data_IF_257678793233
#
_entry.id   IF_257678793233
#
_cell.length_a   1.000
_cell.length_b   1.000
_cell.length_c   1.000
_cell.angle_alpha   90.00
_cell.angle_beta   90.00
_cell.angle_gamma   90.00
#
_symmetry.space_group_name_H-M   'P 1'
#
loop_
_entity.id
_entity.type
_entity.pdbx_description
1 polymer ?
#
# COMPACT_ATOMS: atom_id res chain seq x y z
N UNK A 1 -7.55 20.23 8.98
CA UNK A 1 -8.05 19.11 8.12
C UNK A 1 -8.44 20.16 6.19
N UNK A 2 -8.16 19.04 5.49
CA UNK A 2 -8.36 20.09 4.61
C UNK A 2 -9.77 19.33 3.59
N UNK A 3 -10.56 20.61 3.61
CA UNK A 3 -11.83 19.74 2.61
C UNK A 3 -12.08 19.61 1.43
N UNK A 4 -10.90 18.61 0.79
CA UNK A 4 -10.28 17.62 -0.17
C UNK A 4 -11.46 17.36 -1.05
N UNK A 5 -13.00 16.97 -0.23
CA UNK A 5 -14.05 17.00 -1.42
C UNK A 5 -14.76 18.00 -2.19
N UNK A 6 -15.13 18.90 -1.11
CA UNK A 6 -16.21 20.08 -1.34
C UNK A 6 -15.68 21.14 -1.98
N UNK A 7 -14.19 21.72 -1.28
CA UNK A 7 -13.84 22.61 -1.40
C UNK A 7 -11.89 22.69 -1.87
N UNK A 8 -12.11 22.12 -3.34
CA UNK A 8 -10.70 21.51 -3.85
C UNK A 8 -9.79 23.41 -3.71
N UNK A 9 -9.99 24.67 -4.09
CA UNK A 9 -9.08 25.55 -3.77
C UNK A 9 -8.70 25.84 -2.25
N UNK A 10 -9.23 25.48 -1.21
CA UNK A 10 -9.35 25.72 0.01
C UNK A 10 -8.71 24.33 0.70
N UNK A 11 -8.95 23.07 -0.24
CA UNK A 11 -7.86 21.96 0.09
C UNK A 11 -6.58 22.65 -0.58
N UNK A 12 -6.13 22.91 -1.61
CA UNK A 12 -4.60 23.24 -2.30
C UNK A 12 -3.96 24.39 -0.85
N UNK A 13 -4.81 25.54 -0.47
CA UNK A 13 -4.46 26.33 0.22
C UNK A 13 -4.11 25.68 2.00
N UNK A 14 -4.70 24.95 2.26
CA UNK A 14 -4.61 24.18 3.29
C UNK A 14 -2.99 23.25 3.19
N UNK A 15 -3.21 22.79 2.24
CA UNK A 15 -2.01 21.70 1.80
C UNK A 15 -0.69 22.28 2.00
N UNK A 16 -0.83 24.14 1.33
CA UNK A 16 0.35 24.46 1.43
C UNK A 16 0.82 25.15 2.39
N UNK A 17 -0.02 25.74 3.13
CA UNK A 17 -0.10 25.79 4.66
C UNK A 17 0.27 25.08 5.55
N UNK A 18 0.07 23.98 5.50
CA UNK A 18 0.48 22.72 6.55
C UNK A 18 1.94 22.45 5.82
N UNK A 19 2.45 22.59 4.57
CA UNK A 19 3.54 22.08 4.36
C UNK A 19 4.77 23.62 4.94
N UNK A 20 3.90 24.49 4.68
CA UNK A 20 5.19 25.47 5.22
C UNK A 20 5.29 25.22 6.49
N UNK A 21 3.97 25.03 7.42
CA UNK A 21 4.18 24.90 9.11
C UNK A 21 5.13 23.53 9.16
N UNK A 22 5.98 22.77 8.66
CA UNK A 22 6.73 21.66 8.77
C UNK A 22 5.63 19.95 8.71
N UNK A 23 5.02 20.40 8.14
CA UNK A 23 4.17 18.82 8.23
C UNK A 23 4.50 18.00 6.71
N UNK A 24 5.08 17.02 7.00
CA UNK A 24 5.89 15.95 5.86
C UNK A 24 4.86 14.92 5.51
N UNK A 25 3.56 14.45 6.36
CA UNK A 25 3.63 13.13 6.51
C UNK A 25 2.30 12.84 5.29
N UNK A 26 2.21 13.89 4.57
CA UNK A 26 1.16 13.46 3.48
C UNK A 26 0.08 14.07 3.31
N UNK A 27 -1.28 13.61 2.66
CA UNK A 27 -2.38 14.20 2.80
C UNK A 27 -3.27 12.74 3.02
N UNK A 28 -4.65 12.82 4.05
CA UNK A 28 -5.28 11.68 3.99
C UNK A 28 -6.75 12.07 3.07
N UNK A 29 -6.72 10.96 2.15
CA UNK A 29 -8.23 11.07 1.17
C UNK A 29 -9.18 10.25 1.93
N UNK A 30 -10.65 10.85 1.82
CA UNK A 30 -11.73 9.55 2.42
C UNK A 30 -11.39 8.10 1.80
N UNK A 31 -11.92 7.44 2.17
CA UNK A 31 -12.02 5.77 0.84
C UNK A 31 -13.36 6.03 0.41
N UNK A 32 -14.54 6.81 1.30
CA UNK A 32 -15.44 7.25 0.93
C UNK A 32 -15.57 9.06 0.00
N UNK A 33 -16.25 8.88 -1.17
CA UNK A 33 -16.37 10.32 -1.84
C UNK A 33 -18.03 10.58 -1.42
N UNK A 34 -18.68 10.30 -0.60
CA UNK A 34 -20.31 10.70 -0.48
C UNK A 34 -20.66 11.47 -0.60
N UNK A 35 -21.59 11.92 -1.50
CA UNK A 35 -21.85 13.17 -2.21
C UNK A 35 -20.95 14.03 -3.21
N UNK A 36 -19.95 13.51 -3.46
CA UNK A 36 -18.98 14.52 -4.01
C UNK A 36 -18.58 13.55 -6.03
N UNK A 37 -17.87 14.10 -6.21
CA UNK A 37 -17.59 13.40 -7.53
C UNK A 37 -16.18 11.89 -7.14
N UNK A 38 -16.50 10.98 -7.67
CA UNK A 38 -15.29 9.91 -7.68
C UNK A 38 -13.79 10.21 -7.71
N UNK A 39 -12.94 9.71 -7.32
CA UNK A 39 -11.58 9.92 -7.53
C UNK A 39 -11.31 9.31 -9.07
N UNK A 40 -12.05 9.38 -10.03
CA UNK A 40 -12.03 9.43 -11.75
C UNK A 40 -11.76 10.96 -11.82
N UNK A 41 -12.80 11.59 -11.17
CA UNK A 41 -12.87 12.97 -11.85
C UNK A 41 -11.31 13.56 -11.98
N UNK A 42 -11.30 14.71 -12.79
CA UNK A 42 -10.08 15.86 -13.29
C UNK A 42 -10.42 16.34 -11.83
N UNK A 43 -11.66 16.61 -11.56
CA UNK A 43 -11.80 18.45 -10.44
C UNK A 43 -10.70 17.92 -9.26
N UNK A 44 -10.24 16.68 -9.04
CA UNK A 44 -9.08 16.65 -7.66
C UNK A 44 -7.70 16.86 -8.16
N UNK A 45 -7.49 16.98 -9.54
CA UNK A 45 -5.95 17.40 -10.79
C UNK A 45 -5.03 18.63 -9.75
N UNK A 46 -6.05 19.42 -9.49
CA UNK A 46 -5.38 20.34 -8.22
C UNK A 46 -4.32 20.12 -7.01
N UNK A 47 -5.47 18.94 -6.64
CA UNK A 47 -4.63 18.60 -5.17
C UNK A 47 -3.95 17.48 -5.58
N UNK A 48 -3.77 16.89 -6.45
CA UNK A 48 -2.79 16.06 -6.87
C UNK A 48 -1.06 16.33 -7.43
N UNK A 49 -1.88 17.56 -8.07
CA UNK A 49 -0.72 18.79 -8.29
C UNK A 49 0.20 19.36 -7.26
N UNK A 50 -0.78 19.65 -6.29
CA UNK A 50 -0.24 20.35 -5.29
C UNK A 50 1.25 19.43 -4.38
N UNK A 51 0.19 17.90 -4.26
CA UNK A 51 1.04 16.73 -3.52
C UNK A 51 2.02 16.43 -4.14
N UNK A 52 1.98 16.25 -5.69
CA UNK A 52 3.64 16.23 -6.90
C UNK A 52 4.40 17.12 -6.39
N UNK A 53 4.14 18.48 -6.63
CA UNK A 53 4.92 19.77 -6.67
C UNK A 53 5.57 19.77 -4.82
N UNK A 54 5.00 19.50 -4.02
CA UNK A 54 5.32 19.73 -2.53
C UNK A 54 6.31 18.00 -1.47
N UNK A 55 6.09 17.00 -2.92
CA UNK A 55 6.43 15.71 -2.66
C UNK A 55 5.44 15.30 -1.58
N UNK A 56 4.41 15.31 -1.36
CA UNK A 56 3.82 14.95 0.12
C UNK A 56 2.76 13.93 -0.49
N UNK A 57 3.33 12.55 0.20
CA UNK A 57 2.23 11.37 -0.44
C UNK A 57 0.87 11.68 0.17
N UNK A 58 -0.39 11.07 -0.91
CA UNK A 58 -2.02 11.08 -0.76
C UNK A 58 -1.85 9.46 0.17
N UNK A 59 -2.57 9.66 1.37
CA UNK A 59 -3.17 8.42 1.83
C UNK A 59 -4.42 8.10 1.79
N UNK A 60 -5.18 7.06 2.12
CA UNK A 60 -6.06 6.19 1.73
C UNK A 60 -5.90 5.19 3.89
N UNK A 61 -6.93 5.28 4.03
CA UNK A 61 -6.90 5.06 5.28
C UNK A 61 -7.78 4.29 6.06
N UNK A 62 -7.64 2.91 6.38
CA UNK A 62 -9.13 2.36 6.87
C UNK A 62 -10.18 3.15 7.79
N UNK A 63 -11.77 3.03 8.02
CA UNK A 63 -12.51 3.29 8.67
C UNK A 63 -14.10 3.73 7.78
N UNK A 64 -13.74 4.36 6.75
CA UNK A 64 -15.15 4.91 6.25
C UNK A 64 -15.65 3.63 4.80
N UNK A 65 -16.89 2.92 5.36
CA UNK A 65 -17.86 1.90 4.96
C UNK A 65 -19.15 2.83 4.89
N UNK A 66 -20.33 2.19 3.58
CA UNK A 66 -21.66 2.54 4.16
C UNK A 66 -22.52 1.29 4.76
N UNK A 67 -22.21 2.28 6.31
CA UNK A 67 -22.92 1.96 7.49
C UNK A 67 -24.74 1.11 6.79
N UNK A 68 -24.81 2.36 6.15
CA UNK A 68 -26.55 1.81 5.40
C UNK A 68 -26.83 0.96 4.97
N UNK A 69 -26.01 -0.01 4.70
CA UNK A 69 -25.95 -1.24 3.28
C UNK A 69 -25.69 -2.07 4.85
N UNK A 70 -25.44 -2.06 6.06
CA UNK A 70 -24.71 -3.28 6.93
C UNK A 70 -26.07 -3.53 8.16
N UNK A 71 -26.62 -1.71 8.11
CA UNK A 71 -27.75 -1.93 9.42
C UNK A 71 -27.04 -2.36 10.89
N UNK A 72 -27.74 -2.38 11.64
CA UNK A 72 -27.87 -2.42 12.87
C UNK A 72 -27.39 -4.03 13.39
N UNK A 73 -27.71 -5.23 13.01
CA UNK A 73 -27.90 -6.28 13.09
C UNK A 73 -26.87 -7.28 13.39
N UNK A 74 -27.17 -8.08 14.29
CA UNK A 74 -25.82 -8.98 15.16
C UNK A 74 -25.25 -9.79 14.36
N UNK A 75 -23.29 -9.01 13.77
CA UNK A 75 -22.37 -9.29 12.94
C UNK A 75 -22.17 -8.62 11.91
N UNK A 76 -22.78 -7.54 11.92
CA UNK A 76 -22.52 -6.39 11.02
C UNK A 76 -21.01 -6.13 10.78
N UNK A 77 -20.48 -5.87 12.05
CA UNK A 77 -19.07 -5.50 12.59
C UNK A 77 -18.22 -6.71 11.63
N UNK A 78 -18.83 -7.71 11.27
CA UNK A 78 -17.49 -8.92 10.95
C UNK A 78 -17.63 -8.84 9.27
N UNK A 79 -19.04 -8.46 8.45
CA UNK A 79 -19.33 -7.72 7.03
C UNK A 79 -18.31 -6.73 7.00
N UNK A 80 -18.41 -5.45 8.16
CA UNK A 80 -17.61 -4.55 7.59
C UNK A 80 -16.24 -4.87 7.56
N UNK A 81 -15.84 -5.66 8.70
CA UNK A 81 -13.93 -5.98 8.91
C UNK A 81 -13.77 -6.73 7.47
N UNK A 82 -14.77 -7.32 6.77
CA UNK A 82 -14.08 -8.00 5.69
C UNK A 82 -13.77 -7.03 4.71
N UNK A 83 -15.09 -6.12 4.43
CA UNK A 83 -15.21 -4.64 3.42
C UNK A 83 -14.23 -3.67 3.30
N UNK A 84 -13.82 -3.18 5.07
CA UNK A 84 -13.71 -1.88 4.71
C UNK A 84 -12.16 -2.12 4.30
N UNK A 85 -11.41 -3.05 4.22
CA UNK A 85 -10.05 -2.88 2.92
C UNK A 85 -10.19 -3.06 1.62
N UNK A 86 -11.71 -3.55 0.91
CA UNK A 86 -12.14 -2.88 -0.06
C UNK A 86 -12.30 -1.78 -0.39
N UNK A 87 -13.28 -0.95 0.34
CA UNK A 87 -13.33 0.40 0.55
C UNK A 87 -12.04 1.16 0.77
N UNK A 88 -10.94 1.04 1.76
CA UNK A 88 -9.74 1.60 1.96
C UNK A 88 -8.94 1.19 0.79
N UNK A 89 -8.87 0.63 0.00
CA UNK A 89 -8.11 -0.10 -1.53
C UNK A 89 -8.63 0.89 -2.37
N UNK A 90 -9.93 1.00 -2.61
CA UNK A 90 -10.86 1.76 -4.03
C UNK A 90 -10.02 2.93 -4.31
N UNK A 91 -9.52 3.86 -3.63
CA UNK A 91 -9.35 4.73 -4.26
C UNK A 91 -7.88 4.54 -4.99
N UNK A 92 -7.03 3.65 -4.59
CA UNK A 92 -6.05 3.16 -5.76
C UNK A 92 -6.29 2.97 -7.01
N UNK A 93 -7.19 1.46 -6.94
CA UNK A 93 -7.45 1.17 -8.53
C UNK A 93 -8.28 2.23 -9.19
N UNK A 94 -8.75 3.67 -8.41
CA UNK A 94 -9.45 4.94 -9.04
C UNK A 94 -8.42 4.96 -10.33
N UNK A 95 -7.39 5.76 -9.46
CA UNK A 95 -6.10 6.54 -9.70
C UNK A 95 -5.36 5.87 -10.62
N UNK A 96 -4.95 4.78 -10.51
CA UNK A 96 -4.52 3.62 -11.21
C UNK A 96 -5.23 3.47 -12.90
N UNK A 97 -6.23 3.51 -12.77
CA UNK A 97 -6.72 2.69 -14.10
C UNK A 97 -7.30 4.18 -14.66
N UNK A 98 -7.79 5.06 -14.13
CA UNK A 98 -7.69 6.75 -15.01
C UNK A 98 -7.00 7.35 -15.33
N UNK A 99 -5.74 7.15 -15.01
CA UNK A 99 -4.47 7.54 -15.39
C UNK A 99 -4.07 8.68 -14.19
N UNK A 100 -4.15 8.96 -13.05
CA UNK A 100 -4.07 9.87 -12.54
C UNK A 100 -2.07 9.91 -12.21
N UNK A 101 -2.12 8.76 -11.99
CA UNK A 101 -0.44 8.15 -12.18
C UNK A 101 0.65 8.89 -13.63
N UNK A 102 -0.23 8.67 -14.64
CA UNK A 102 0.04 9.38 -15.50
C UNK A 102 0.10 10.46 -15.96
N UNK A 103 -1.02 11.33 -15.52
CA UNK A 103 -0.59 12.88 -15.36
C UNK A 103 0.43 13.43 -14.32
N UNK A 104 -0.11 12.79 -13.26
CA UNK A 104 1.28 13.04 -12.27
C UNK A 104 2.16 11.72 -12.02
N UNK A 105 3.13 11.75 -12.69
CA UNK A 105 4.12 10.58 -12.57
C UNK A 105 4.95 10.54 -11.11
N UNK A 106 5.29 11.49 -10.60
CA UNK A 106 5.95 11.97 -9.23
C UNK A 106 4.75 11.63 -8.39
N UNK A 107 3.71 11.55 -7.93
CA UNK A 107 2.74 11.32 -7.36
C UNK A 107 2.64 10.48 -6.46
N UNK A 108 2.83 10.23 -4.93
CA UNK A 108 3.16 9.65 -4.58
C UNK A 108 1.74 9.03 -3.74
N UNK A 109 1.32 7.50 -3.56
CA UNK A 109 0.25 7.10 -2.81
C UNK A 109 0.44 5.72 -1.97
N UNK A 110 -0.28 6.04 -0.72
CA UNK A 110 -0.50 4.89 0.02
C UNK A 110 -1.62 4.11 0.47
N UNK A 111 -1.73 3.30 0.81
CA UNK A 111 -3.20 2.80 1.29
C UNK A 111 -2.73 1.74 2.78
N UNK A 112 -3.23 2.50 3.48
CA UNK A 112 -2.67 2.04 5.02
C UNK A 112 -3.59 1.18 6.10
N UNK A 113 -3.28 0.56 6.87
CA UNK A 113 -4.15 -0.23 7.83
C UNK A 113 -5.46 -1.05 7.09
N UNK A 114 -4.93 -1.14 5.44
CA UNK A 114 -5.72 -2.30 4.74
C UNK A 114 -5.43 -3.69 4.86
N UNK A 115 -4.05 -4.12 5.27
CA UNK A 115 -3.40 -5.35 5.00
C UNK A 115 -2.49 -5.26 3.65
N UNK A 116 -2.23 -6.76 2.73
CA UNK A 116 -1.78 -6.73 1.53
C UNK A 116 -2.50 -7.82 0.96
N UNK A 117 -2.63 -8.91 1.46
CA UNK A 117 -3.42 -9.95 0.97
C UNK A 117 -3.97 -9.85 -0.37
N UNK A 118 -4.46 -8.39 -0.40
CA UNK A 118 -5.29 -8.12 -2.23
C UNK A 118 -4.67 -7.55 -2.98
N UNK A 119 -3.30 -7.08 -2.63
CA UNK A 119 -2.46 -6.07 -3.48
C UNK A 119 -1.92 -7.07 -4.85
N UNK A 120 -1.73 -8.32 -4.68
CA UNK A 120 -1.33 -9.02 -5.53
C UNK A 120 -2.07 -9.84 -6.49
N UNK A 121 -3.84 -10.08 -6.04
CA UNK A 121 -4.69 -9.95 -6.76
C UNK A 121 -5.16 -8.37 -7.52
N UNK A 122 -4.81 -8.06 -6.94
CA UNK A 122 -5.59 -6.09 -7.90
C UNK A 122 -4.52 -6.31 -8.75
N UNK A 123 -3.29 -6.77 -8.59
CA UNK A 123 -1.97 -6.01 -9.60
C UNK A 123 -2.05 -6.89 -10.75
N UNK A 124 -2.44 -8.61 -10.53
CA UNK A 124 -2.70 -9.30 -11.92
C UNK A 124 -3.91 -8.83 -12.41
N UNK A 125 -5.06 -8.15 -11.83
CA UNK A 125 -6.03 -8.11 -12.43
C UNK A 125 -6.13 -7.16 -13.18
N UNK A 126 -5.92 -6.06 -12.45
CA UNK A 126 -5.38 -4.67 -13.38
C UNK A 126 -4.57 -4.96 -14.48
N UNK A 127 -3.86 -5.36 -14.03
CA UNK A 127 -2.99 -5.75 -15.57
C UNK A 127 -3.51 -6.43 -16.87
N UNK A 128 -4.36 -7.49 -16.28
CA UNK A 128 -4.90 -8.40 -17.50
C UNK A 128 -6.22 -7.98 -18.09
N UNK A 129 -6.59 -6.62 -17.45
CA UNK A 129 -7.40 -5.74 -17.30
C UNK A 129 -6.51 -4.89 -18.66
N UNK A 130 -5.34 -4.21 -18.64
CA UNK A 130 -4.74 -3.23 -19.55
C UNK A 130 -4.28 -4.33 -20.53
N UNK A 131 -3.76 -5.33 -20.72
CA UNK A 131 -3.56 -6.25 -21.79
C UNK A 131 -4.45 -6.45 -22.80
N UNK A 132 -5.85 -6.42 -22.11
CA UNK A 132 -6.98 -6.82 -23.58
C UNK A 132 -7.04 -8.03 -23.55
N UNK A 133 -6.64 -9.06 -22.40
CA UNK A 133 -7.03 -10.52 -23.24
C UNK A 133 -8.51 -10.64 -23.87
N UNK A 134 -8.49 -11.59 -24.19
CA UNK A 134 -9.89 -11.66 -24.98
C UNK A 134 -11.27 -11.61 -24.61
N UNK A 135 -11.27 -11.71 -23.42
CA UNK A 135 -12.03 -11.90 -22.17
C UNK A 135 -12.04 -10.63 -21.70
N UNK A 136 -11.69 -9.67 -21.57
CA UNK A 136 -11.43 -7.82 -21.08
C UNK A 136 -12.07 -7.54 -21.84
N UNK A 137 -12.34 -7.49 -23.15
CA UNK A 137 -12.18 -6.40 -24.31
C UNK A 137 -13.09 -5.50 -24.35
N UNK A 138 -14.31 -5.77 -23.40
CA UNK A 138 -15.87 -4.96 -23.65
C UNK A 138 -15.67 -4.24 -22.10
N UNK A 139 -14.48 -4.63 -21.37
CA UNK A 139 -14.87 -3.82 -20.23
C UNK A 139 -13.69 -2.98 -19.82
N UNK A 140 -12.67 -2.96 -20.62
CA UNK A 140 -11.43 -2.27 -20.77
C UNK A 140 -11.29 -1.13 -21.61
N UNK A 141 -11.28 0.21 -21.47
CA UNK A 141 -11.01 1.61 -22.03
C UNK A 141 -9.69 2.37 -21.63
N UNK A 142 -8.60 1.55 -21.92
CA UNK A 142 -7.71 2.21 -20.94
C UNK A 142 -6.45 2.90 -21.83
N UNK A 143 -6.68 2.62 -23.37
CA UNK A 143 -6.07 2.87 -24.54
C UNK A 143 -5.85 4.89 -24.72
N UNK A 144 -4.87 5.39 -24.70
CA UNK A 144 -4.54 6.19 -24.36
C UNK A 144 -4.80 7.28 -23.07
N UNK A 145 -4.94 6.47 -22.17
CA UNK A 145 -5.12 6.94 -20.75
C UNK A 145 -3.85 6.49 -20.19
N UNK A 146 -3.61 5.06 -20.77
CA UNK A 146 -2.03 4.55 -19.86
C UNK A 146 -0.94 3.94 -20.73
N UNK A 147 -0.21 4.53 -20.22
CA UNK A 147 1.03 4.29 -21.45
C UNK A 147 2.45 2.90 -20.94
N UNK A 148 1.92 2.77 -19.31
CA UNK A 148 2.51 1.71 -18.93
C UNK A 148 1.60 0.23 -18.55
N UNK A 149 1.91 -0.54 -18.21
CA UNK A 149 0.75 -1.27 -16.98
C UNK A 149 0.71 -0.61 -16.05
N UNK A 150 -0.57 -1.29 -15.19
CA UNK A 150 -1.32 -0.57 -13.54
C UNK A 150 -0.05 -0.83 -12.53
N UNK A 151 0.31 -2.29 -12.45
CA UNK A 151 1.64 -2.50 -12.35
C UNK A 151 3.08 -1.57 -11.71
N UNK A 152 2.80 -1.07 -12.92
CA UNK A 152 4.40 -0.39 -13.07
C UNK A 152 4.07 0.84 -12.63
N UNK A 153 2.79 1.77 -12.63
CA UNK A 153 2.42 2.24 -11.89
C UNK A 153 2.80 2.44 -10.73
N UNK A 154 2.14 0.99 -10.40
CA UNK A 154 2.22 1.10 -8.62
C UNK A 154 3.59 1.02 -8.50
N UNK A 155 4.48 0.04 -8.85
CA UNK A 155 5.55 0.03 -8.59
C UNK A 155 6.50 1.47 -8.53
N UNK A 156 6.29 2.12 -9.53
CA UNK A 156 6.88 3.75 -9.27
C UNK A 156 6.48 4.54 -8.18
N UNK A 157 4.41 4.29 -8.26
CA UNK A 157 3.98 5.78 -6.76
C UNK A 157 3.36 5.19 -6.01
N UNK A 158 3.20 3.91 -5.70
CA UNK A 158 2.59 3.37 -4.57
C UNK A 158 3.11 2.55 -3.88
N UNK A 159 2.78 2.54 -2.35
CA UNK A 159 2.89 1.93 -1.16
C UNK A 159 1.93 0.96 -0.55
N UNK A 160 2.08 0.30 0.54
CA UNK A 160 0.90 -0.69 1.15
C UNK A 160 1.67 -0.30 2.59
N UNK A 161 0.33 0.07 3.67
CA UNK A 161 0.74 0.09 5.26
C UNK A 161 0.07 -1.10 5.44
N UNK A 162 0.72 -2.27 5.81
CA UNK A 162 0.48 -3.58 5.66
C UNK A 162 0.76 -3.55 7.31
N UNK A 163 -0.64 -3.10 8.00
CA UNK A 163 -0.48 -3.00 9.22
C UNK A 163 -0.69 -4.77 9.60
N UNK A 164 -0.85 -5.24 10.92
CA UNK A 164 -0.96 -6.96 11.50
C UNK A 164 -0.65 -7.84 10.25
N UNK A 165 0.76 -8.22 9.39
CA UNK A 165 0.86 -8.70 8.46
C UNK A 165 0.87 -9.86 8.57
N UNK A 166 0.37 -10.50 8.16
CA UNK A 166 0.33 -12.39 8.23
C UNK A 166 0.98 -12.75 7.12
N UNK A 167 1.84 -14.47 7.81
CA UNK A 167 2.55 -14.82 7.18
C UNK A 167 2.33 -15.05 5.47
N UNK A 168 0.91 -15.12 5.16
CA UNK A 168 0.09 -15.45 3.57
C UNK A 168 0.66 -14.49 3.03
N UNK A 169 0.82 -12.64 3.50
CA UNK A 169 0.71 -11.85 2.87
C UNK A 169 2.64 -11.40 2.72
N UNK A 170 3.47 -11.90 3.23
CA UNK A 170 4.45 -11.90 3.43
C UNK A 170 5.07 -12.75 2.60
N UNK A 171 4.61 -13.90 2.40
CA UNK A 171 4.82 -15.05 1.13
C UNK A 171 4.49 -15.03 -0.35
N UNK A 172 3.57 -13.82 -0.51
CA UNK A 172 3.53 -12.81 -1.60
C UNK A 172 4.08 -11.67 -2.14
N UNK A 173 4.77 -11.26 -0.88
CA UNK A 173 5.76 -9.78 -1.20
C UNK A 173 6.25 -9.89 -2.46
N UNK A 174 6.75 -10.97 -3.38
CA UNK A 174 7.52 -10.64 -4.12
C UNK A 174 6.61 -10.61 -5.62
N UNK A 175 4.97 -10.96 -5.43
CA UNK A 175 4.14 -10.35 -6.43
C UNK A 175 3.72 -8.96 -6.64
N UNK A 176 3.56 -8.46 -5.22
CA UNK A 176 3.50 -7.15 -4.26
C UNK A 176 4.54 -6.19 -4.92
N UNK A 177 5.53 -6.50 -4.34
CA UNK A 177 6.71 -5.98 -4.73
C UNK A 177 7.28 -5.36 -3.06
N UNK A 178 8.72 -6.04 -3.19
CA UNK A 178 9.26 -5.85 -1.47
C UNK A 178 9.20 -4.76 -1.50
N UNK A 179 10.10 -3.60 -2.31
CA UNK A 179 10.10 -2.41 -2.09
C UNK A 179 8.59 -1.45 -2.28
N UNK A 180 7.44 -2.32 -1.77
CA UNK A 180 6.20 -1.59 -2.04
C UNK A 180 5.75 -1.80 -0.56
N UNK A 181 5.95 -2.75 -0.12
CA UNK A 181 5.28 -2.85 1.28
C UNK A 181 6.18 -1.89 2.82
N UNK A 182 4.86 -1.31 3.48
CA UNK A 182 5.62 -0.79 4.43
C UNK A 182 4.88 -1.03 5.78
N UNK A 183 5.48 -1.94 6.85
CA UNK A 183 5.12 -2.46 8.00
C UNK A 183 4.49 -1.52 8.75
N UNK A 184 3.29 -1.20 9.38
CA UNK A 184 3.14 -0.35 10.77
C UNK A 184 2.76 -1.14 12.06
N UNK A 185 2.31 -0.76 13.16
CA UNK A 185 2.10 -1.00 14.30
C UNK A 185 0.73 -1.29 14.57
N UNK A 186 0.25 -0.36 14.15
CA UNK A 186 -1.10 0.58 14.07
C UNK A 186 -1.49 0.65 16.03
N UNK A 187 -0.82 1.27 16.41
CA UNK A 187 -0.56 2.08 17.72
C UNK A 187 -1.73 2.97 18.02
N UNK A 188 -2.76 3.27 18.97
CA UNK A 188 -3.00 2.35 20.17
C UNK A 188 -4.12 1.30 20.03
N UNK A 189 -4.48 1.06 18.35
CA UNK A 189 -5.81 0.46 18.23
C UNK A 189 -5.64 -1.44 18.76
N UNK A 190 -6.62 -1.54 19.38
CA UNK A 190 -6.78 -3.22 19.57
C UNK A 190 -6.38 -4.12 18.58
N UNK A 191 -6.53 -3.89 17.55
CA UNK A 191 -5.71 -4.76 16.23
C UNK A 191 -4.69 -4.65 16.16
N UNK A 192 -3.81 -3.91 16.45
CA UNK A 192 -2.56 -3.44 16.52
C UNK A 192 -1.60 -4.12 17.21
N UNK A 193 -0.25 -3.91 17.37
CA UNK A 193 1.09 -5.10 17.42
C UNK A 193 1.05 -5.21 19.44
N UNK A 194 1.02 -3.62 19.43
CA UNK A 194 1.37 -3.01 20.67
C UNK A 194 0.80 -3.80 21.90
N UNK A 195 1.57 -4.07 23.01
CA UNK A 195 2.86 -3.91 23.06
C UNK A 195 3.57 -5.27 23.15
N UNK A 196 2.91 -6.15 22.42
CA UNK A 196 3.34 -7.27 21.89
C UNK A 196 4.36 -7.24 20.57
N UNK A 197 4.86 -6.27 20.13
CA UNK A 197 5.13 -5.85 18.57
C UNK A 197 6.71 -6.96 18.24
N UNK A 198 7.25 -7.25 19.25
CA UNK A 198 8.44 -7.84 19.00
C UNK A 198 8.37 -9.30 18.94
N UNK A 199 7.44 -9.86 19.74
CA UNK A 199 7.22 -11.39 18.75
C UNK A 199 6.53 -11.47 18.11
N UNK A 200 5.01 -10.36 17.63
CA UNK A 200 4.66 -10.22 16.34
C UNK A 200 5.56 -10.54 14.90
N UNK A 201 6.42 -9.40 15.58
CA UNK A 201 7.47 -9.62 14.03
C UNK A 201 8.38 -11.01 14.24
N UNK A 202 8.94 -11.51 15.07
CA UNK A 202 9.75 -12.50 15.10
C UNK A 202 9.26 -14.00 14.23
N UNK A 203 7.65 -14.23 15.06
CA UNK A 203 6.73 -15.17 14.46
C UNK A 203 6.95 -15.10 12.78
N UNK A 204 6.61 -13.66 12.21
CA UNK A 204 6.08 -13.37 11.56
C UNK A 204 7.57 -13.20 10.18
N UNK A 205 8.99 -12.95 10.31
CA UNK A 205 9.81 -12.48 9.60
C UNK A 205 10.63 -13.91 10.10
N UNK A 206 11.32 -14.27 10.70
CA UNK A 206 12.37 -14.91 11.25
C UNK A 206 12.92 -15.57 9.88
N UNK A 207 12.08 -16.21 8.77
CA UNK A 207 12.14 -17.00 7.60
C UNK A 207 12.88 -15.69 6.75
N UNK A 208 12.40 -14.61 7.19
CA UNK A 208 12.35 -13.45 5.65
C UNK A 208 14.09 -12.96 5.54
N UNK A 209 14.45 -12.95 4.34
CA UNK A 209 15.58 -12.76 4.56
C UNK A 209 15.80 -10.97 4.78
N UNK A 210 17.04 -10.70 5.70
CA UNK A 210 17.19 -9.41 6.33
C UNK A 210 17.21 -8.37 5.76
N UNK A 211 17.76 -8.10 4.60
CA UNK A 211 17.49 -7.01 4.05
C UNK A 211 15.83 -6.59 3.51
N UNK A 212 15.27 -7.57 2.81
CA UNK A 212 13.95 -7.49 3.06
C UNK A 212 13.12 -7.08 4.05
N UNK A 213 13.42 -7.52 5.68
CA UNK A 213 13.18 -7.63 6.64
C UNK A 213 13.10 -5.59 7.00
N UNK A 214 14.62 -5.66 6.46
CA UNK A 214 14.70 -3.88 6.77
C UNK A 214 14.28 -3.24 6.33
N UNK A 215 13.55 -3.75 4.62
CA UNK A 215 13.39 -2.78 3.60
C UNK A 215 11.66 -2.60 3.84
N UNK A 216 10.95 -3.28 4.37
CA UNK A 216 9.70 -3.84 4.60
C UNK A 216 9.23 -2.61 6.19
N UNK A 217 10.33 -2.97 7.35
CA UNK A 217 10.49 -2.78 8.37
C UNK A 217 10.42 -0.98 8.82
N UNK A 218 11.12 -0.52 7.72
CA UNK A 218 11.93 0.61 7.84
C UNK A 218 12.32 1.34 6.87
N UNK A 219 12.96 0.88 5.86
CA UNK A 219 13.82 1.78 4.75
C UNK A 219 13.02 2.26 3.44
N UNK A 220 11.62 1.31 3.29
CA UNK A 220 10.84 1.69 2.59
C UNK A 220 10.00 3.09 2.77
N UNK A 221 9.74 2.89 4.39
CA UNK A 221 9.31 4.54 4.46
C UNK A 221 9.98 5.49 4.93
N UNK A 222 11.22 5.26 5.15
CA UNK A 222 12.38 6.16 4.77
C UNK A 222 12.35 6.67 3.35
N UNK A 223 12.51 6.47 2.41
CA UNK A 223 12.80 6.69 1.24
C UNK A 223 11.01 7.30 0.48
N UNK A 224 10.09 6.85 1.30
CA UNK A 224 8.77 7.46 0.46
C UNK A 224 8.41 8.65 1.35
N UNK A 225 9.05 8.37 2.85
CA UNK A 225 8.69 9.63 3.30
C UNK A 225 9.33 10.97 3.20
N UNK A 226 10.77 10.41 2.52
CA UNK A 226 11.81 11.28 2.74
C UNK A 226 12.62 11.64 4.17
N UNK A 227 12.85 10.60 4.96
CA UNK A 227 13.85 10.68 5.84
C UNK A 227 14.90 10.57 6.08
N UNK A 228 15.56 11.48 7.09
CA UNK A 228 16.74 11.32 6.90
C UNK A 228 17.14 10.35 7.81
N UNK A 229 17.93 9.24 7.42
CA UNK A 229 18.35 7.99 8.01
C UNK A 229 19.41 8.14 8.89
N UNK A 230 20.42 9.17 8.92
CA UNK A 230 21.63 9.51 9.86
C UNK A 230 21.16 10.28 10.96
N UNK A 231 20.11 10.53 10.75
CA UNK A 231 19.17 11.18 12.50
C UNK A 231 18.20 10.21 12.93
N UNK A 232 17.87 8.91 11.88
CA UNK A 232 17.32 8.06 12.55
C UNK A 232 17.96 7.23 13.26
N UNK A 233 19.17 6.62 12.72
CA UNK A 233 19.95 5.18 12.54
C UNK A 233 20.70 5.44 14.70
N UNK A 234 21.02 6.41 15.20
CA UNK A 234 20.79 6.14 17.21
C UNK A 234 19.49 5.98 17.65
N UNK A 235 18.26 6.42 16.81
CA UNK A 235 17.16 5.66 17.62
C UNK A 235 17.18 4.14 17.33
N UNK A 236 17.04 3.76 15.61
CA UNK A 236 17.13 2.80 15.18
C UNK A 236 18.01 1.90 16.15
N UNK A 237 19.43 1.75 16.34
CA UNK A 237 20.14 1.09 17.02
C UNK A 237 20.05 1.15 18.25
N UNK A 238 19.04 1.98 19.30
CA UNK A 238 18.39 1.94 20.18
C UNK A 238 17.77 1.10 20.79
N UNK A 239 16.46 1.11 19.72
CA UNK A 239 14.83 0.95 19.87
C UNK A 239 14.25 -0.16 18.72
N UNK A 240 14.99 -0.21 17.87
CA UNK A 240 14.75 -1.43 16.57
C UNK A 240 14.69 -2.46 16.69
N UNK A 241 14.37 -3.64 16.48
CA UNK A 241 14.68 -4.75 16.38
C UNK A 241 15.98 -5.59 15.46
N UNK A 242 16.50 -6.10 15.97
CA UNK A 242 17.64 -6.73 15.61
C UNK A 242 17.33 -8.42 14.71
N UNK A 243 18.06 -8.45 13.69
CA UNK A 243 18.05 -9.76 12.78
C UNK A 243 17.90 -11.03 14.28
N UNK A 244 18.81 -10.54 15.36
CA UNK A 244 18.57 -11.73 16.85
C UNK A 244 17.33 -11.86 16.86
N UNK A 245 16.89 -10.52 17.28
CA UNK A 245 15.46 -10.32 17.95
C UNK A 245 14.39 -10.82 17.29
N UNK A 246 14.64 -10.90 15.92
CA UNK A 246 13.91 -11.71 14.82
C UNK A 246 13.54 -13.09 14.54
N UNK A 247 15.19 -13.68 15.42
CA UNK A 247 15.39 -15.52 14.83
C UNK A 247 15.53 -15.28 13.57
N UNK A 248 16.61 -14.05 12.55
CA UNK A 248 17.39 -14.25 11.53
C UNK A 248 18.49 -14.96 11.51
N UNK A 249 19.23 -15.66 12.15
CA UNK A 249 20.49 -16.22 12.70
C UNK A 249 21.12 -17.39 11.32
N UNK A 250 20.09 -17.46 10.68
CA UNK A 250 20.61 -18.92 10.01
C UNK A 250 20.11 -18.39 8.49
N UNK A 251 20.36 -18.18 7.96
CA UNK A 251 20.81 -17.75 6.61
C UNK A 251 20.14 -18.88 5.01
N UNK A 252 20.66 -20.06 5.89
CA UNK A 252 19.97 -21.22 4.76
C UNK A 252 18.56 -21.44 4.80
N UNK A 253 17.60 -20.74 5.82
CA UNK A 253 16.38 -20.88 5.72
C UNK A 253 15.72 -19.66 4.74
N UNK A 254 16.30 -18.73 4.02
CA UNK A 254 15.79 -17.82 3.59
C UNK A 254 16.19 -18.22 1.97
N UNK A 255 16.72 -19.53 1.63
CA UNK A 255 16.74 -20.20 -0.21
C UNK A 255 15.49 -20.96 -0.06
N UNK A 256 14.61 -21.02 0.79
CA UNK A 256 13.42 -21.17 0.05
C UNK A 256 12.05 -20.53 -0.30
N UNK A 257 12.52 -18.99 -0.47
CA UNK A 257 11.68 -17.87 -0.63
C UNK A 257 12.43 -18.02 -2.28
N UNK A 258 13.66 -18.57 -2.81
CA UNK A 258 14.05 -18.16 -4.19
C UNK A 258 13.06 -18.33 -5.03
N UNK A 259 12.37 -19.94 -5.09
CA UNK A 259 11.29 -19.87 -6.24
C UNK A 259 10.53 -18.97 -6.78
N UNK A 260 9.98 -18.14 -5.33
CA UNK A 260 9.14 -16.94 -5.26
C UNK A 260 9.52 -15.92 -5.68
N UNK A 261 10.92 -15.23 -5.16
CA UNK A 261 11.58 -14.30 -5.88
C UNK A 261 12.10 -14.43 -6.98
N UNK A 262 12.24 -15.65 -8.10
CA UNK A 262 12.43 -15.91 -9.42
C UNK A 262 11.34 -15.65 -10.17
N UNK A 263 9.78 -15.85 -9.81
CA UNK A 263 8.70 -16.07 -10.16
C UNK A 263 8.13 -14.40 -10.00
N UNK A 264 8.08 -13.74 -9.36
CA UNK A 264 7.81 -12.61 -9.16
C UNK A 264 6.65 -12.53 -9.53
N UNK A 265 6.18 -11.78 -10.77
CA UNK A 265 4.85 -11.71 -10.50
C UNK A 265 4.70 -12.60 -12.30
N UNK A 266 4.10 -14.02 -11.48
CA UNK A 266 4.13 -14.93 -12.87
C UNK A 266 3.40 -14.73 -14.09
N UNK A 267 2.17 -13.85 -13.95
CA UNK A 267 1.23 -13.67 -14.85
C UNK A 267 2.60 -12.61 -15.90
N UNK A 268 2.96 -12.14 -15.72
CA UNK A 268 4.21 -11.13 -16.48
C UNK A 268 5.10 -12.05 -17.14
N UNK A 269 6.09 -13.16 -16.25
CA UNK A 269 7.13 -13.94 -16.49
C UNK A 269 7.15 -14.71 -16.83
N UNK A 270 5.44 -15.64 -16.89
CA UNK A 270 4.90 -16.98 -17.26
C UNK A 270 5.87 -17.82 -16.45
N UNK A 271 6.31 -17.48 -15.39
CA UNK A 271 7.03 -18.66 -14.11
C UNK A 271 6.17 -18.92 -12.83
N UNK A 272 5.52 -19.93 -12.70
CA UNK A 272 4.89 -20.34 -11.58
C UNK A 272 5.59 -20.49 -10.57
N UNK A 273 5.99 -20.06 -9.57
CA UNK A 273 6.37 -20.56 -7.95
C UNK A 273 5.62 -21.99 -7.67
N UNK A 274 6.08 -23.18 -8.53
CA UNK A 274 5.93 -24.53 -7.55
C UNK A 274 6.85 -24.75 -6.25
N UNK A 275 6.22 -25.22 -5.00
CA UNK A 275 6.79 -25.29 -4.24
C UNK A 275 7.15 -26.93 -4.59
N UNK A 276 8.15 -27.40 -4.94
CA UNK A 276 8.01 -28.92 -4.56
C UNK A 276 7.71 -29.63 -3.65
N UNK A 277 6.87 -30.75 -3.92
CA UNK A 277 6.22 -31.71 -2.51
C UNK A 277 7.89 -32.25 -2.51
N UNK A 278 7.99 -32.33 -1.61
CA UNK A 278 9.65 -33.17 -1.16
C UNK A 278 8.82 -34.03 -0.12
N UNK A 279 9.20 -35.30 -0.92
CA UNK A 279 8.71 -36.23 -0.64
C UNK A 279 9.29 -36.77 1.23
#
# INVERSE_FOLDING_TARGET
VAPLLGDIEGAVAEIRRAWADGLRGGVIIPPRWTGYESYTSHAYDPVWRVCEELRLPVHCHSGPAPHEDYGDVRGWMSVYGYETIFFTARPLWFMLLTGVFERFPRLKMAVTEAGSYWAADLLWRVDMMATREHGMRKMVDTKGILTMLPSEYFDRNCKIGSSNTRRREIGRRYEIGVGNIMWGNDFPHPEGTWPYTRTFLKDRFWDVPVDETALMLGLNQAAFYQFDLDKLRPLAERIGPTPDDLGQTDESVFAKWDPLKRAGRPWLTGREAFVAVTD
#
